data_IF_752939570533
#
_entry.id   IF_752939570533
#
_cell.length_a   1.000
_cell.length_b   1.000
_cell.length_c   1.000
_cell.angle_alpha   90.00
_cell.angle_beta   90.00
_cell.angle_gamma   90.00
#
_symmetry.space_group_name_H-M   'P 1'
#
loop_
_entity.id
_entity.type
_entity.pdbx_description
1 polymer ?
#
# COMPACT_ATOMS: atom_id res chain seq x y z
N UNK A 1 10.26 2.43 -20.57
CA UNK A 1 9.94 1.83 -19.12
C UNK A 1 10.25 0.34 -19.24
N UNK A 2 11.30 -0.24 -18.45
CA UNK A 2 11.25 -1.82 -18.45
C UNK A 2 10.18 -2.75 -17.41
N UNK A 3 9.80 -3.58 -18.58
CA UNK A 3 8.40 -4.33 -17.72
C UNK A 3 8.61 -5.71 -16.28
N UNK A 4 10.12 -5.04 -16.30
CA UNK A 4 10.61 -6.10 -14.80
C UNK A 4 10.10 -5.31 -13.64
N UNK A 5 10.17 -4.15 -13.45
CA UNK A 5 9.89 -2.77 -12.42
C UNK A 5 8.52 -3.33 -12.25
N UNK A 6 7.50 -2.95 -13.10
CA UNK A 6 6.00 -3.47 -12.38
C UNK A 6 5.73 -4.45 -12.38
N UNK A 7 6.49 -5.78 -12.32
CA UNK A 7 6.16 -7.13 -11.97
C UNK A 7 6.71 -7.13 -10.12
N UNK A 8 7.49 -6.33 -9.80
CA UNK A 8 8.25 -6.29 -8.62
C UNK A 8 7.73 -5.37 -7.98
N UNK A 9 6.77 -4.80 -8.29
CA UNK A 9 6.27 -3.45 -7.55
C UNK A 9 4.91 -4.12 -7.34
N UNK A 10 4.12 -5.30 -8.60
CA UNK A 10 2.74 -5.71 -8.33
C UNK A 10 3.42 -6.95 -6.90
N UNK A 11 3.93 -7.30 -7.03
CA UNK A 11 4.12 -8.43 -6.16
C UNK A 11 4.55 -8.09 -4.40
N UNK A 12 4.61 -6.88 -4.65
CA UNK A 12 5.24 -6.15 -3.45
C UNK A 12 3.43 -5.70 -2.90
N UNK A 13 2.72 -5.22 -3.44
CA UNK A 13 1.36 -4.87 -3.33
C UNK A 13 0.49 -6.15 -2.61
N UNK A 14 0.96 -7.22 -2.88
CA UNK A 14 0.03 -8.22 -2.49
C UNK A 14 0.92 -8.85 -1.66
N UNK A 15 2.19 -9.32 -1.36
CA UNK A 15 2.81 -9.41 -0.12
C UNK A 15 2.99 -8.46 0.76
N UNK A 16 3.13 -7.28 0.90
CA UNK A 16 3.15 -6.48 2.32
C UNK A 16 1.62 -6.39 3.00
N UNK A 17 0.73 -6.93 2.85
CA UNK A 17 -0.32 -6.55 3.37
C UNK A 17 -0.83 -7.67 3.42
N UNK A 18 -0.42 -8.85 2.97
CA UNK A 18 -0.49 -10.58 3.77
C UNK A 18 0.11 -10.56 4.64
N UNK A 19 1.81 -10.16 4.81
CA UNK A 19 2.94 -10.02 5.80
C UNK A 19 2.43 -9.24 6.79
N UNK A 20 1.81 -8.27 6.66
CA UNK A 20 1.08 -7.25 8.14
C UNK A 20 -0.03 -8.14 8.47
N UNK A 21 -0.52 -8.78 8.07
CA UNK A 21 -1.80 -9.50 8.16
C UNK A 21 -1.15 -10.85 9.08
N UNK A 22 -0.21 -11.54 8.84
CA UNK A 22 0.17 -12.86 9.08
C UNK A 22 1.57 -12.40 10.40
N UNK A 23 1.99 -11.47 10.48
CA UNK A 23 2.55 -11.01 11.22
C UNK A 23 1.56 -10.25 12.49
N UNK A 24 0.13 -9.70 12.63
CA UNK A 24 -0.65 -9.28 13.51
C UNK A 24 -1.23 -10.72 13.89
N UNK A 25 -1.46 -11.76 13.13
CA UNK A 25 -2.02 -12.89 13.76
C UNK A 25 -1.07 -13.93 14.35
N UNK A 26 0.33 -13.61 13.58
CA UNK A 26 1.22 -14.68 14.24
C UNK A 26 2.17 -14.12 15.75
N UNK A 27 1.55 -12.95 16.05
CA UNK A 27 2.09 -12.66 17.33
C UNK A 27 1.09 -12.43 18.35
N UNK A 28 0.51 -13.89 18.74
CA UNK A 28 -0.17 -13.97 19.29
C UNK A 28 -1.07 -13.24 20.36
N UNK A 29 -1.86 -12.51 19.51
CA UNK A 29 -2.84 -11.48 19.94
C UNK A 29 -3.91 -12.54 20.67
N UNK A 30 -4.12 -11.85 22.04
CA UNK A 30 -5.08 -12.51 23.03
C UNK A 30 -6.78 -12.08 22.24
N UNK A 31 -6.80 -11.08 20.98
CA UNK A 31 -8.14 -11.56 20.46
C UNK A 31 -8.49 -12.87 20.22
N UNK A 32 -7.98 -14.13 20.08
CA UNK A 32 -8.03 -15.47 19.77
C UNK A 32 -8.83 -16.31 21.50
N UNK A 33 -8.60 -15.10 22.93
CA UNK A 33 -8.99 -15.43 23.91
C UNK A 33 -10.23 -15.50 24.30
N UNK A 34 -11.20 -14.85 23.89
CA UNK A 34 -12.51 -14.69 23.77
C UNK A 34 -13.56 -15.31 22.60
N UNK A 35 -12.73 -16.21 22.04
CA UNK A 35 -13.64 -16.54 20.50
C UNK A 35 -14.75 -15.72 19.81
N UNK A 36 -13.84 -14.31 19.44
CA UNK A 36 -14.07 -13.78 18.22
C UNK A 36 -14.43 -14.55 17.11
N UNK A 37 -15.80 -14.45 16.38
CA UNK A 37 -16.47 -15.18 15.52
C UNK A 37 -15.07 -14.75 14.12
N UNK A 38 -15.13 -16.17 13.34
CA UNK A 38 -13.96 -16.37 12.35
C UNK A 38 -14.62 -15.17 11.41
N UNK A 39 -15.28 -14.90 11.09
CA UNK A 39 -16.18 -13.48 10.34
C UNK A 39 -15.31 -12.21 10.44
N UNK A 40 -14.94 -11.87 11.41
CA UNK A 40 -13.55 -10.49 11.80
C UNK A 40 -12.21 -10.87 11.45
N UNK A 41 -12.57 -11.59 10.36
CA UNK A 41 -11.33 -12.08 9.79
C UNK A 41 -11.15 -11.14 8.62
N UNK A 42 -12.26 -11.63 7.57
CA UNK A 42 -12.31 -10.80 6.19
C UNK A 42 -12.14 -9.41 6.17
N UNK A 43 -13.18 -8.38 6.65
CA UNK A 43 -12.95 -7.16 6.90
C UNK A 43 -11.74 -6.95 7.43
N UNK A 44 -10.80 -7.29 8.49
CA UNK A 44 -9.35 -6.72 8.48
C UNK A 44 -8.29 -7.11 7.35
N UNK A 45 -8.62 -8.34 6.74
CA UNK A 45 -8.13 -8.83 5.25
C UNK A 45 -8.26 -7.57 4.27
N UNK A 46 -9.72 -7.03 4.32
CA UNK A 46 -9.85 -6.50 2.90
C UNK A 46 -9.56 -5.01 3.62
N UNK A 47 -9.64 -4.52 5.23
CA UNK A 47 -9.07 -2.88 5.11
C UNK A 47 -7.64 -2.93 4.95
N UNK A 48 -6.75 -3.92 5.57
CA UNK A 48 -5.58 -4.04 4.74
C UNK A 48 -4.47 -3.62 3.71
N UNK A 49 -5.88 -4.51 2.60
CA UNK A 49 -5.67 -4.62 1.29
C UNK A 49 -6.03 -3.17 0.67
N UNK A 50 -6.82 -2.84 1.20
CA UNK A 50 -7.84 -1.27 1.22
C UNK A 50 -6.23 -0.39 1.44
N UNK A 51 -6.21 -0.26 2.64
CA UNK A 51 -4.80 0.51 3.38
C UNK A 51 -4.21 0.47 2.23
N UNK A 52 -3.32 -0.73 1.55
CA UNK A 52 -1.92 -0.55 0.96
C UNK A 52 -2.46 -0.27 -0.92
N UNK A 53 -3.75 -0.18 -1.09
CA UNK A 53 -4.26 0.63 -2.51
C UNK A 53 -4.49 1.70 -2.05
N UNK A 54 -4.82 2.27 -1.20
CA UNK A 54 -4.71 3.93 -0.63
C UNK A 54 -3.58 4.33 -0.80
N UNK A 55 -2.32 3.87 -0.24
CA UNK A 55 -1.16 4.46 -0.25
C UNK A 55 -0.54 4.30 -1.09
N UNK A 56 -0.92 2.89 -2.27
CA UNK A 56 -0.34 3.25 -3.49
C UNK A 56 -0.72 4.57 -4.20
N UNK A 57 -2.01 4.82 -4.28
CA UNK A 57 -2.73 5.89 -5.17
C UNK A 57 -2.02 7.45 -4.68
N UNK A 58 -1.98 7.47 -3.26
CA UNK A 58 -1.42 8.40 -2.63
C UNK A 58 0.16 8.63 -3.40
N UNK A 59 0.57 7.33 -3.47
CA UNK A 59 2.17 7.46 -3.80
C UNK A 59 2.42 8.02 -5.68
N UNK A 60 1.53 7.31 -6.07
CA UNK A 60 1.56 7.28 -7.55
C UNK A 60 1.30 9.35 -7.41
N UNK A 61 0.06 9.83 -6.90
CA UNK A 61 -0.27 11.21 -6.79
C UNK A 61 0.84 12.13 -6.88
N UNK A 62 1.38 11.79 -5.80
CA UNK A 62 2.45 12.75 -5.19
C UNK A 62 3.49 12.48 -5.80
N UNK A 63 3.82 11.36 -6.34
CA UNK A 63 5.20 11.68 -7.42
C UNK A 63 4.74 11.91 -8.69
N UNK A 64 3.56 11.80 -9.29
CA UNK A 64 2.98 12.93 -10.28
C UNK A 64 3.13 14.36 -10.18
N UNK A 65 2.28 14.67 -8.86
CA UNK A 65 2.57 16.30 -8.66
C UNK A 65 4.14 16.85 -8.38
N UNK A 66 5.26 15.97 -8.32
CA UNK A 66 6.49 16.30 -7.96
C UNK A 66 7.05 16.35 -9.80
N UNK A 67 6.70 15.13 -10.78
CA UNK A 67 6.79 15.44 -11.68
C UNK A 67 6.19 16.85 -12.60
N UNK A 68 5.21 17.04 -12.31
CA UNK A 68 4.70 18.46 -12.67
C UNK A 68 5.29 19.48 -12.39
N UNK A 69 5.47 19.72 -11.25
CA UNK A 69 6.20 20.62 -10.52
C UNK A 69 7.60 20.96 -10.89
N UNK A 70 8.55 19.78 -11.02
CA UNK A 70 9.48 20.29 -11.82
C UNK A 70 10.08 20.90 -13.38
N UNK A 71 8.64 20.53 -13.97
CA UNK A 71 7.97 20.94 -15.45
C UNK A 71 8.38 22.58 -14.86
N UNK A 72 7.23 22.82 -14.25
CA UNK A 72 7.03 24.49 -13.57
C UNK A 72 8.15 25.22 -13.39
N UNK A 73 8.98 24.51 -12.21
CA UNK A 73 10.00 25.98 -11.76
C UNK A 73 11.12 25.92 -13.41
N UNK A 74 11.22 24.68 -13.96
CA UNK A 74 12.43 25.49 -14.93
C UNK A 74 11.83 25.91 -16.44
N UNK A 75 9.80 26.10 -16.43
CA UNK A 75 9.60 27.41 -17.28
C UNK A 75 9.71 28.52 -16.51
N UNK A 76 9.81 28.78 -15.50
CA UNK A 76 9.52 30.07 -14.53
C UNK A 76 10.68 30.39 -14.29
N UNK A 77 11.98 29.98 -15.14
CA UNK A 77 13.72 31.00 -14.93
C UNK A 77 14.22 31.18 -16.66
N UNK A 78 13.14 31.29 -17.20
CA UNK A 78 13.48 31.41 -18.98
C UNK A 78 12.19 32.56 -19.39
N UNK A 79 11.81 33.70 -18.59
CA UNK A 79 10.84 34.19 -18.69
C UNK A 79 11.18 35.86 -18.15
#
# INVERSE_FOLDING_TARGET
MSRSMKRLSWITFIFLPLTFISGLFGMNVDVLKSNPSWWWYIPFAIGTMLITCTVWIIFKWHLFTRHCLRIQVRRGSVG
#
